data_IF_738795612031
#
_entry.id   IF_738795612031
#
_cell.length_a   1.000
_cell.length_b   1.000
_cell.length_c   1.000
_cell.angle_alpha   90.00
_cell.angle_beta   90.00
_cell.angle_gamma   90.00
#
_symmetry.space_group_name_H-M   'P 1'
#
loop_
_entity.id
_entity.type
_entity.pdbx_description
1 polymer ?
#
# COMPACT_ATOMS: atom_id res chain seq x y z
N UNK A 1 -2.68 24.36 -14.97
CA UNK A 1 -1.80 23.30 -14.16
C UNK A 1 -2.54 22.94 -13.19
N UNK A 2 -2.33 21.80 -12.93
CA UNK A 2 -3.15 21.09 -11.55
C UNK A 2 -1.90 21.57 -10.44
N UNK A 3 -2.51 21.90 -9.04
CA UNK A 3 -1.30 22.05 -7.98
C UNK A 3 -1.32 21.24 -7.55
N UNK A 4 -0.20 20.41 -6.59
CA UNK A 4 -0.07 19.47 -5.29
C UNK A 4 -1.10 19.37 -4.76
N UNK A 5 -1.78 20.55 -4.40
CA UNK A 5 -3.10 20.72 -3.31
C UNK A 5 -4.14 20.34 -3.77
N UNK A 6 -4.22 20.73 -5.19
CA UNK A 6 -5.66 20.56 -6.01
C UNK A 6 -5.58 19.21 -6.48
N UNK A 7 -4.56 18.06 -6.68
CA UNK A 7 -4.42 17.28 -7.59
C UNK A 7 -5.24 15.92 -6.90
N UNK A 8 -5.90 15.27 -6.32
CA UNK A 8 -7.05 14.20 -5.89
C UNK A 8 -5.98 13.00 -5.27
N UNK A 9 -5.47 12.87 -4.54
CA UNK A 9 -4.96 11.42 -3.82
C UNK A 9 -5.85 9.97 -3.09
N UNK A 10 -5.53 9.76 -3.79
CA UNK A 10 -6.42 8.16 -3.34
C UNK A 10 -5.75 7.59 -2.73
N UNK A 11 -6.02 6.69 -1.69
CA UNK A 11 -5.03 5.52 -0.80
C UNK A 11 -5.78 4.34 -0.47
N UNK A 12 -5.96 3.45 -1.01
CA UNK A 12 -6.60 2.35 -0.58
C UNK A 12 -5.98 1.37 0.95
N UNK A 13 -6.39 1.30 2.06
CA UNK A 13 -6.20 0.73 3.26
C UNK A 13 -5.70 -0.71 2.54
N UNK A 14 -4.61 -1.05 4.27
CA UNK A 14 -4.09 -3.00 4.10
C UNK A 14 -5.73 -3.63 4.35
N UNK A 15 -5.32 -4.75 4.07
CA UNK A 15 -5.87 -5.92 4.74
C UNK A 15 -6.41 -5.86 6.10
N UNK A 16 -7.82 -6.04 6.34
CA UNK A 16 -8.05 -6.04 7.72
C UNK A 16 -7.57 -4.00 8.37
N UNK A 17 -7.75 -3.63 7.38
CA UNK A 17 -7.25 -1.74 7.81
C UNK A 17 -8.61 -1.23 7.88
N UNK A 18 -8.41 0.07 7.98
CA UNK A 18 -9.34 1.04 7.49
C UNK A 18 -7.98 2.76 7.69
N UNK A 19 -9.63 3.72 7.30
CA UNK A 19 -8.79 4.43 6.83
C UNK A 19 -8.38 5.26 8.17
N UNK A 20 -7.80 4.85 9.22
CA UNK A 20 -7.62 5.30 10.50
C UNK A 20 -5.78 5.00 10.07
N UNK A 21 -5.42 4.06 8.91
CA UNK A 21 -4.01 3.77 8.82
C UNK A 21 -3.66 4.79 8.43
N UNK A 22 -4.10 6.01 7.89
CA UNK A 22 -3.05 6.94 7.21
C UNK A 22 -3.89 8.63 7.94
N UNK A 23 -3.97 8.49 9.21
CA UNK A 23 -4.65 9.35 10.00
C UNK A 23 -3.26 10.65 9.69
N UNK A 24 -2.09 10.43 10.12
CA UNK A 24 -0.86 11.54 9.52
C UNK A 24 -0.87 12.01 8.32
N UNK A 25 -1.59 11.22 7.32
CA UNK A 25 -1.24 11.27 5.43
C UNK A 25 -2.52 12.26 6.01
N UNK A 26 -3.38 12.19 6.45
CA UNK A 26 -4.97 13.04 5.82
C UNK A 26 -4.56 14.54 6.69
N UNK A 27 -3.70 14.65 7.60
CA UNK A 27 -3.67 15.85 7.82
C UNK A 27 -2.43 16.64 7.15
N UNK A 28 -1.40 15.74 6.86
CA UNK A 28 -0.33 16.51 5.54
C UNK A 28 -1.16 16.78 4.03
N UNK A 29 -2.06 16.30 4.08
CA UNK A 29 -2.77 16.32 2.57
C UNK A 29 -4.39 16.28 2.61
N UNK A 30 -4.78 17.23 2.69
CA UNK A 30 -6.30 17.21 3.71
C UNK A 30 -7.26 16.89 2.18
N UNK A 31 -6.73 17.15 1.00
CA UNK A 31 -7.33 16.05 -0.57
C UNK A 31 -7.26 14.88 -0.28
N UNK A 32 -6.62 14.02 0.86
CA UNK A 32 -6.95 12.60 0.78
C UNK A 32 -8.41 11.98 0.85
N UNK A 33 -7.99 10.87 0.09
CA UNK A 33 -9.64 10.06 -0.28
C UNK A 33 -9.03 8.61 0.33
N UNK A 34 -9.97 7.79 1.14
CA UNK A 34 -9.28 6.72 1.37
C UNK A 34 -10.52 6.18 1.48
N UNK A 35 -10.94 5.36 0.39
CA UNK A 35 -12.14 4.91 -0.17
C UNK A 35 -12.39 3.83 1.26
N UNK A 36 -13.62 3.06 0.97
CA UNK A 36 -14.15 2.39 2.20
C UNK A 36 -14.09 1.09 1.31
N UNK A 37 -13.45 0.08 1.88
CA UNK A 37 -14.04 -1.54 1.18
C UNK A 37 -15.72 -1.83 0.88
N UNK A 38 -15.74 -1.92 -0.21
CA UNK A 38 -16.93 -2.53 -0.28
C UNK A 38 -17.48 -4.12 0.01
N UNK A 39 -18.20 -4.36 0.05
CA UNK A 39 -18.67 -5.67 0.18
C UNK A 39 -18.27 -6.58 -0.89
N UNK A 40 -17.66 -7.97 -0.95
CA UNK A 40 -17.29 -8.27 -2.08
C UNK A 40 -18.76 -9.02 -2.80
N UNK A 41 -19.26 -9.43 -3.63
CA UNK A 41 -20.48 -9.85 -4.36
C UNK A 41 -19.68 -11.39 -4.48
N UNK A 42 -20.98 -12.93 -4.72
CA UNK A 42 -20.59 -13.98 -4.66
C UNK A 42 -20.01 -14.12 -5.97
N UNK A 43 -17.93 -14.65 -6.28
CA UNK A 43 -17.73 -14.76 -7.78
C UNK A 43 -16.62 -13.34 -7.86
N UNK A 44 -16.45 -13.00 -7.15
CA UNK A 44 -15.76 -11.39 -7.32
C UNK A 44 -14.08 -12.35 -7.30
N UNK A 45 -13.77 -11.98 -8.69
CA UNK A 45 -12.46 -11.86 -8.62
C UNK A 45 -11.66 -10.61 -8.23
N UNK A 46 -10.46 -10.48 -8.51
CA UNK A 46 -9.38 -9.16 -7.71
C UNK A 46 -9.98 -8.25 -9.34
N UNK A 47 -10.08 -8.70 -10.08
CA UNK A 47 -10.20 -8.08 -11.30
C UNK A 47 -11.87 -7.10 -11.36
N UNK A 48 -12.43 -8.23 -10.87
CA UNK A 48 -14.01 -7.27 -10.87
C UNK A 48 -13.97 -6.21 -9.97
N UNK A 49 -13.71 -7.04 -8.78
CA UNK A 49 -14.11 -6.18 -7.87
C UNK A 49 -13.29 -5.00 -7.85
N UNK A 50 -12.18 -4.93 -8.46
CA UNK A 50 -11.75 -3.19 -9.02
C UNK A 50 -12.25 -2.58 -10.37
N UNK A 51 -12.51 -3.38 -10.86
CA UNK A 51 -13.48 -2.57 -11.95
C UNK A 51 -14.64 -1.93 -11.25
N UNK A 52 -15.54 -2.72 -10.03
CA UNK A 52 -16.20 -1.85 -9.69
C UNK A 52 -16.05 -0.15 -8.84
N UNK A 53 -14.34 -1.00 -8.07
CA UNK A 53 -13.93 0.33 -7.43
C UNK A 53 -13.15 1.53 -8.39
N UNK A 54 -13.18 1.19 -9.60
CA UNK A 54 -12.94 2.06 -10.43
C UNK A 54 -13.99 2.83 -11.01
N UNK A 55 -14.72 2.49 -11.30
CA UNK A 55 -16.46 2.84 -11.47
C UNK A 55 -16.70 3.98 -10.37
N UNK A 56 -16.49 4.16 -9.21
CA UNK A 56 -16.66 4.47 -7.73
C UNK A 56 -15.96 5.83 -8.36
N UNK A 57 -14.60 5.50 -8.80
CA UNK A 57 -13.60 6.64 -8.26
C UNK A 57 -12.88 7.40 -9.42
N UNK A 58 -14.00 7.23 -10.91
CA UNK A 58 -13.82 7.85 -12.25
C UNK A 58 -14.39 9.38 -11.83
N UNK A 59 -14.62 9.93 -10.74
CA UNK A 59 -15.56 11.62 -10.63
C UNK A 59 -14.07 12.19 -10.08
N UNK A 60 -13.21 11.49 -9.78
CA UNK A 60 -11.90 12.13 -9.34
C UNK A 60 -11.39 12.64 -10.56
N UNK A 61 -11.23 12.26 -11.66
CA UNK A 61 -10.55 12.82 -12.63
C UNK A 61 -9.22 12.30 -12.36
N UNK A 62 -8.31 13.11 -12.83
CA UNK A 62 -6.47 12.74 -13.01
C UNK A 62 -6.23 12.88 -11.64
N UNK A 63 -6.04 11.41 -10.95
CA UNK A 63 -5.35 11.47 -9.62
C UNK A 63 -4.38 10.68 -9.23
N UNK A 64 -3.51 11.25 -8.47
CA UNK A 64 -2.41 9.88 -7.84
C UNK A 64 -3.15 8.81 -7.10
N UNK A 65 -3.28 7.69 -7.25
CA UNK A 65 -3.93 6.31 -6.83
C UNK A 65 -2.46 5.38 -6.17
N UNK A 66 -3.14 4.75 -4.41
CA UNK A 66 -1.94 4.56 -4.05
C UNK A 66 -2.37 3.43 -3.23
N UNK A 67 -1.72 2.81 -1.91
CA UNK A 67 -2.23 1.56 -0.77
C UNK A 67 -1.25 1.04 -0.59
N UNK A 68 -1.54 1.03 0.62
CA UNK A 68 -1.21 0.29 1.88
C UNK A 68 -0.85 -1.43 1.84
N UNK A 69 0.29 -2.25 2.03
CA UNK A 69 -0.14 -3.56 1.80
C UNK A 69 -1.41 -4.22 0.29
N UNK A 70 -2.06 -5.05 0.76
CA UNK A 70 -2.98 -5.61 0.39
C UNK A 70 -3.56 -4.26 -0.62
N UNK A 71 -3.96 -2.70 -0.57
CA UNK A 71 -3.97 -1.79 -0.55
C UNK A 71 -3.72 -1.45 -1.99
N UNK A 72 -2.19 -2.00 -2.02
CA UNK A 72 -1.04 -1.45 -2.94
C UNK A 72 -0.98 -2.63 -4.38
N UNK A 73 -1.61 -3.71 -4.24
CA UNK A 73 -2.04 -4.88 -5.00
C UNK A 73 -3.26 -3.87 -5.63
N UNK A 74 -4.08 -3.56 -4.69
CA UNK A 74 -5.73 -2.87 -5.37
C UNK A 74 -5.48 -1.86 -6.41
N UNK A 75 -4.41 -0.77 -5.81
CA UNK A 75 -3.79 0.13 -6.75
C UNK A 75 -3.19 -0.08 -7.87
N UNK A 76 -2.64 -0.89 -7.99
CA UNK A 76 -1.69 -1.59 -9.34
C UNK A 76 -3.50 -1.86 -10.22
N UNK A 77 -4.44 -2.82 -9.82
CA UNK A 77 -5.75 -2.80 -10.87
C UNK A 77 -6.20 -2.27 -11.28
N UNK A 78 -6.48 -1.12 -10.16
CA UNK A 78 -7.53 0.32 -10.18
C UNK A 78 -6.88 0.93 -11.37
N UNK A 79 -5.25 1.58 -11.51
CA UNK A 79 -4.67 1.75 -12.18
C UNK A 79 -4.27 1.36 -13.34
N UNK A 80 -4.72 0.17 -14.24
CA UNK A 80 -4.93 -0.54 -15.27
C UNK A 80 -5.94 0.33 -16.16
N UNK A 81 -7.34 0.32 -15.11
CA UNK A 81 -8.59 1.06 -15.24
C UNK A 81 -8.82 2.76 -15.55
N UNK A 82 -8.20 3.17 -14.58
CA UNK A 82 -8.22 4.24 -14.83
C UNK A 82 -6.94 5.18 -15.34
N UNK A 83 -6.05 4.92 -15.58
CA UNK A 83 -4.63 5.39 -15.74
C UNK A 83 -4.49 6.73 -15.28
N UNK A 84 -4.04 6.59 -14.17
CA UNK A 84 -3.96 7.41 -12.83
C UNK A 84 -2.31 8.32 -13.15
N UNK A 85 -2.39 9.52 -12.95
CA UNK A 85 -1.28 10.24 -13.07
C UNK A 85 -0.28 9.49 -12.30
N UNK A 86 0.15 8.94 -11.23
CA UNK A 86 1.01 7.57 -10.33
C UNK A 86 0.33 6.63 -9.48
N UNK A 87 0.92 5.81 -9.47
CA UNK A 87 1.25 4.66 -8.30
C UNK A 87 1.86 4.74 -7.18
N UNK A 88 0.84 4.92 -5.66
CA UNK A 88 2.09 4.78 -4.44
C UNK A 88 1.83 3.86 -4.04
N UNK A 89 2.62 2.50 -3.67
CA UNK A 89 2.73 1.82 -3.40
C UNK A 89 3.35 1.92 -1.44
N UNK A 90 3.04 1.46 -0.30
CA UNK A 90 3.00 1.88 0.58
C UNK A 90 3.60 0.77 2.08
N UNK A 91 4.82 0.11 1.89
CA UNK A 91 4.77 -1.39 2.47
C UNK A 91 3.49 -2.50 2.02
N UNK A 92 3.97 -2.52 0.42
CA UNK A 92 3.34 -3.20 -0.47
C UNK A 92 4.40 -3.81 -1.33
N UNK A 93 3.54 -4.56 -2.60
CA UNK A 93 4.60 -5.34 -3.06
C UNK A 93 4.20 -4.98 -4.80
N UNK A 94 5.52 -4.65 -6.22
CA UNK A 94 5.06 -4.39 -7.29
C UNK A 94 4.22 -5.73 -7.90
N UNK A 95 4.53 -7.27 -7.51
CA UNK A 95 4.39 -8.05 -8.53
C UNK A 95 4.10 -9.45 -7.13
N UNK A 96 3.45 -10.56 -8.09
CA UNK A 96 3.28 -11.45 -7.12
C UNK A 96 4.91 -12.28 -6.73
N UNK A 97 5.33 -12.05 -7.56
CA UNK A 97 7.23 -12.43 -7.14
C UNK A 97 7.74 -11.73 -5.95
N UNK A 98 7.45 -10.81 -5.67
CA UNK A 98 7.48 -10.20 -4.67
C UNK A 98 7.08 -10.55 -3.29
N UNK A 99 6.31 -11.41 -3.38
CA UNK A 99 5.02 -12.43 -2.25
C UNK A 99 6.61 -13.33 -1.68
N UNK A 100 6.49 -13.54 -0.64
CA UNK A 100 7.48 -14.27 0.21
C UNK A 100 6.87 -15.96 -0.09
N UNK A 101 7.73 -16.56 0.04
CA UNK A 101 7.94 -18.10 -0.68
C UNK A 101 6.74 -18.80 0.23
N UNK A 102 6.47 -18.79 1.58
CA UNK A 102 5.62 -19.17 1.93
C UNK A 102 4.13 -18.67 1.24
N UNK A 103 3.76 -17.74 1.07
CA UNK A 103 2.90 -16.81 0.43
C UNK A 103 2.66 -17.85 -0.78
N UNK A 104 3.21 -17.49 -1.16
CA UNK A 104 3.10 -18.25 -3.04
C UNK A 104 2.77 -19.76 -2.89
N UNK A 105 3.32 -20.55 -1.94
CA UNK A 105 3.32 -21.97 -1.63
C UNK A 105 2.10 -22.63 -0.99
N UNK A 106 1.61 -21.28 -0.70
CA UNK A 106 -0.06 -20.98 0.48
C UNK A 106 -0.74 -21.29 -0.18
N UNK A 107 -0.90 -21.32 -1.88
CA UNK A 107 -2.40 -21.08 -3.00
C UNK A 107 -2.90 -22.15 -2.76
N UNK A 108 -2.54 -23.45 -2.84
CA UNK A 108 -3.58 -24.22 -2.76
C UNK A 108 -4.20 -24.41 -1.53
N UNK A 109 -3.64 -23.75 -0.28
CA UNK A 109 -4.87 -23.45 1.31
C UNK A 109 -5.80 -22.72 1.45
N UNK A 110 -5.49 -21.83 -0.30
CA UNK A 110 -6.76 -20.71 -0.33
C UNK A 110 -8.30 -21.04 -0.14
N UNK A 111 -8.85 -22.59 -0.30
CA UNK A 111 -9.94 -22.75 -0.13
C UNK A 111 -10.26 -22.82 1.58
N UNK A 112 -9.24 -23.26 2.31
CA UNK A 112 -8.99 -23.24 4.02
C UNK A 112 -9.23 -21.82 4.07
N UNK A 113 -8.95 -20.48 3.66
CA UNK A 113 -9.36 -18.97 4.34
C UNK A 113 -10.56 -18.69 4.37
N UNK A 114 -11.98 -19.45 3.69
CA UNK A 114 -13.42 -19.24 3.98
C UNK A 114 -13.33 -20.02 5.56
N UNK A 115 -13.36 -20.93 5.99
CA UNK A 115 -13.38 -21.96 7.12
C UNK A 115 -12.36 -21.11 8.69
N UNK A 116 -11.24 -19.59 8.57
CA UNK A 116 -10.65 -18.79 9.29
C UNK A 116 -11.98 -18.48 10.04
N UNK A 117 -11.82 -18.35 11.48
CA UNK A 117 -13.41 -18.22 12.46
C UNK A 117 -12.60 -16.76 12.62
N UNK A 118 -12.65 -15.71 11.78
CA UNK A 118 -12.44 -13.86 11.92
C UNK A 118 -13.44 -13.62 13.18
N UNK A 119 -14.36 -13.58 13.28
CA UNK A 119 -15.26 -12.92 14.25
C UNK A 119 -14.62 -13.63 15.50
N UNK A 120 -14.39 -14.81 16.05
CA UNK A 120 -13.48 -15.55 16.85
C UNK A 120 -11.87 -14.48 17.72
N UNK A 121 -11.49 -14.88 16.06
CA UNK A 121 -10.10 -14.23 16.38
C UNK A 121 -9.87 -13.23 16.72
N UNK A 122 -11.00 -11.78 16.44
CA UNK A 122 -11.94 -10.59 16.59
C UNK A 122 -11.73 -10.58 18.20
N UNK A 123 -12.32 -11.28 18.46
CA UNK A 123 -12.79 -11.37 20.20
C UNK A 123 -12.12 -12.21 21.06
N UNK A 124 -10.89 -12.80 20.54
CA UNK A 124 -9.60 -13.26 21.03
C UNK A 124 -8.73 -11.56 20.82
N UNK A 125 -8.39 -10.80 20.29
CA UNK A 125 -7.89 -9.57 20.21
C UNK A 125 -8.53 -8.66 20.86
N UNK A 126 -10.16 -8.56 21.18
CA UNK A 126 -10.38 -7.34 21.84
C UNK A 126 -9.74 -6.91 22.98
N UNK A 127 -9.44 -7.84 23.88
CA UNK A 127 -8.25 -7.06 24.79
C UNK A 127 -7.13 -6.25 24.64
N UNK A 128 -6.38 -7.16 23.75
CA UNK A 128 -5.68 -6.05 23.21
C UNK A 128 -5.47 -4.49 22.04
N UNK A 129 -6.86 -4.77 21.91
CA UNK A 129 -7.64 -3.26 20.78
C UNK A 129 -7.95 -2.57 22.41
N UNK A 130 -8.28 -3.17 23.76
CA UNK A 130 -8.76 -2.31 24.68
C UNK A 130 -7.89 -0.65 24.91
N UNK A 131 -8.74 0.02 25.54
CA UNK A 131 -8.07 1.27 25.99
C UNK A 131 -6.60 1.10 27.20
N UNK A 132 -6.55 -0.09 27.78
CA UNK A 132 -5.62 -0.30 28.97
C UNK A 132 -4.33 -0.90 28.14
N UNK A 133 -4.61 -1.81 26.75
CA UNK A 133 -3.35 -2.69 26.43
C UNK A 133 -2.71 -1.37 25.96
N UNK A 134 -3.26 -0.17 25.63
CA UNK A 134 -2.45 1.01 24.72
C UNK A 134 -1.51 1.55 25.46
N UNK A 135 -2.03 1.51 27.35
CA UNK A 135 -0.62 2.00 28.14
C UNK A 135 0.72 0.77 27.84
N UNK A 136 0.67 -0.46 27.22
CA UNK A 136 1.58 -1.14 27.25
C UNK A 136 2.16 -1.52 26.38
N UNK A 137 0.97 -1.50 25.16
CA UNK A 137 1.82 -2.12 23.65
C UNK A 137 0.95 -1.68 22.73
N UNK A 138 1.36 0.31 22.77
CA UNK A 138 0.65 0.64 21.77
C UNK A 138 0.03 1.07 19.87
N UNK A 139 1.49 0.23 19.80
CA UNK A 139 1.80 -0.35 18.58
C UNK A 139 0.72 -1.55 17.92
N UNK A 140 0.67 -2.47 18.90
CA UNK A 140 -0.23 -4.05 18.46
C UNK A 140 -1.63 -3.47 18.64
N UNK A 141 -1.64 -2.27 19.49
CA UNK A 141 -3.52 -1.75 20.12
C UNK A 141 -3.79 -1.37 19.06
N UNK A 142 -3.01 -0.56 18.28
CA UNK A 142 -3.48 0.18 17.04
C UNK A 142 -3.79 -0.71 16.01
N UNK A 143 -3.17 -1.84 15.69
CA UNK A 143 -3.48 -3.06 14.31
C UNK A 143 -4.49 -3.97 15.10
N UNK A 144 -4.56 -4.34 16.61
CA UNK A 144 -5.97 -5.00 16.65
C UNK A 144 -7.43 -4.73 16.99
N UNK A 145 -6.88 -3.33 17.04
CA UNK A 145 -8.23 -2.58 17.40
C UNK A 145 -8.86 -2.20 15.62
N UNK A 146 -8.29 -1.79 14.32
CA UNK A 146 -8.36 -2.23 12.96
C UNK A 146 -9.29 -3.69 12.96
N UNK A 147 -8.09 -4.68 13.53
CA UNK A 147 -8.45 -5.90 12.99
C UNK A 147 -9.91 -6.25 13.82
N UNK A 148 -10.34 -5.81 14.88
CA UNK A 148 -11.75 -6.24 15.56
C UNK A 148 -12.56 -5.36 14.53
N UNK A 149 -12.05 -4.17 14.65
CA UNK A 149 -12.68 -3.32 13.24
C UNK A 149 -13.49 -3.72 11.93
N UNK A 150 -12.40 -4.67 11.40
CA UNK A 150 -12.92 -4.89 9.96
C UNK A 150 -14.02 -5.86 9.48
N UNK A 151 -14.10 -5.77 8.78
CA UNK A 151 -15.63 -6.91 7.97
C UNK A 151 -14.96 -8.00 7.67
N UNK A 152 -15.40 -9.32 8.18
CA UNK A 152 -15.22 -10.91 7.77
C UNK A 152 -15.19 -11.54 6.87
N UNK A 153 -15.86 -10.32 5.92
CA UNK A 153 -16.36 -11.13 4.76
C UNK A 153 -15.07 -10.57 3.54
N UNK A 154 -14.87 -9.30 3.96
CA UNK A 154 -13.77 -8.42 3.18
C UNK A 154 -12.46 -9.41 3.74
N UNK A 155 -12.25 -9.18 4.86
CA UNK A 155 -10.67 -9.82 5.53
C UNK A 155 -10.55 -10.98 4.74
N UNK A 156 -11.69 -12.23 4.62
CA UNK A 156 -11.25 -13.89 3.81
C UNK A 156 -11.16 -13.71 2.83
N UNK A 157 -12.07 -12.82 1.83
CA UNK A 157 -11.85 -12.60 0.69
C UNK A 157 -10.94 -11.83 -0.15
N UNK A 158 -9.77 -10.96 0.70
CA UNK A 158 -8.61 -10.58 0.23
C UNK A 158 -7.53 -11.17 0.77
N UNK A 159 -7.74 -11.82 1.55
CA UNK A 159 -6.81 -12.95 2.08
C UNK A 159 -6.73 -14.32 0.81
N UNK A 160 -7.51 -14.72 0.32
CA UNK A 160 -7.94 -15.54 -0.50
C UNK A 160 -7.43 -14.47 -1.86
N UNK A 161 -8.26 -13.23 -1.83
CA UNK A 161 -6.91 -12.80 -3.89
C UNK A 161 -5.91 -12.39 -3.12
N UNK A 162 -5.09 -12.42 -2.48
CA UNK A 162 -3.81 -12.62 -1.79
C UNK A 162 -3.16 -13.81 -2.22
N UNK A 163 -3.50 -14.84 -2.18
CA UNK A 163 -3.07 -16.52 -1.92
C UNK A 163 -3.62 -16.50 -4.00
N UNK A 164 -4.08 -15.97 -4.50
CA UNK A 164 -4.74 -16.18 -5.72
C UNK A 164 -3.92 -15.35 -6.66
N UNK A 165 -3.08 -14.07 -6.13
CA UNK A 165 -2.57 -13.57 -7.35
C UNK A 165 -1.37 -13.55 -7.97
N UNK A 166 -1.53 -13.89 -9.13
CA UNK A 166 -0.65 -14.65 -9.77
C UNK A 166 -0.07 -13.86 -11.28
N UNK A 167 -0.64 -12.40 -11.03
CA UNK A 167 -0.32 -11.71 -12.50
C UNK A 167 -0.66 -10.01 -11.71
N UNK A 168 0.52 -9.17 -12.03
CA UNK A 168 0.68 -7.78 -11.95
C UNK A 168 -0.03 -7.17 -13.61
N UNK A 169 -1.25 -6.57 -13.33
CA UNK A 169 -1.70 -5.69 -14.36
C UNK A 169 -0.19 -4.98 -14.69
N UNK A 170 -0.32 -4.37 -16.28
CA UNK A 170 0.28 -3.06 -16.68
C UNK A 170 -0.41 -1.87 -16.35
N UNK A 171 0.26 -0.93 -15.92
CA UNK A 171 0.08 0.49 -15.63
C UNK A 171 0.84 1.03 -16.71
N UNK A 172 0.19 2.21 -17.16
CA UNK A 172 1.58 3.36 -18.00
C UNK A 172 2.17 4.08 -17.26
N UNK A 173 1.11 4.57 -16.32
CA UNK A 173 2.24 5.57 -15.29
C UNK A 173 3.31 5.07 -14.73
N UNK A 174 3.73 6.36 -13.73
CA UNK A 174 5.14 5.89 -13.14
C UNK A 174 4.67 5.08 -11.73
N UNK A 175 4.91 4.25 -10.90
CA UNK A 175 5.02 3.35 -9.91
C UNK A 175 6.09 3.62 -8.89
N UNK A 176 5.76 4.64 -7.98
CA UNK A 176 6.64 4.94 -6.68
C UNK A 176 6.45 3.26 -5.40
N UNK A 177 7.56 3.48 -4.60
CA UNK A 177 7.43 1.92 -3.71
C UNK A 177 8.16 2.47 -2.19
N UNK A 178 7.46 2.73 -1.67
CA UNK A 178 8.20 3.00 -0.05
C UNK A 178 7.76 2.01 0.75
N UNK A 179 9.10 1.60 1.33
CA UNK A 179 8.74 0.08 2.18
C UNK A 179 9.75 0.27 3.13
N UNK A 180 9.35 -0.65 4.29
CA UNK A 180 10.01 -0.56 5.88
C UNK A 180 10.57 -1.84 5.96
N UNK A 181 12.52 -1.61 6.18
CA UNK A 181 13.46 -2.33 5.97
C UNK A 181 13.26 -3.57 7.16
N UNK A 182 12.54 -3.07 7.84
CA UNK A 182 11.88 -4.54 9.55
C UNK A 182 11.19 -4.72 8.97
N UNK A 183 10.19 -4.58 7.63
CA UNK A 183 9.33 -5.34 7.42
C UNK A 183 9.28 -6.79 7.41
N UNK A 184 8.32 -7.66 8.41
CA UNK A 184 8.22 -9.52 8.81
C UNK A 184 6.81 -9.70 8.04
N UNK A 185 6.12 -9.12 7.68
CA UNK A 185 4.56 -9.53 6.51
C UNK A 185 5.25 -9.61 5.27
N UNK A 186 5.52 -8.47 4.61
CA UNK A 186 6.17 -8.42 3.67
C UNK A 186 7.54 -8.45 3.68
N UNK A 187 8.73 -8.97 3.40
CA UNK A 187 10.00 -9.18 3.73
C UNK A 187 10.65 -8.05 2.55
N UNK A 188 11.57 -7.45 3.32
CA UNK A 188 12.22 -6.38 1.68
C UNK A 188 13.27 -7.27 0.61
N UNK A 189 13.71 -8.43 1.45
CA UNK A 189 14.58 -8.98 0.71
C UNK A 189 14.03 -9.71 -0.74
N UNK A 190 12.64 -9.58 -1.06
CA UNK A 190 11.64 -10.16 -2.09
C UNK A 190 11.00 -8.93 -2.49
N UNK A 191 11.44 -7.65 -2.40
CA UNK A 191 10.42 -6.41 -2.56
C UNK A 191 11.95 -5.64 -3.26
N UNK A 192 11.13 -4.36 -4.30
CA UNK A 192 12.35 -3.88 -5.00
C UNK A 192 11.87 -2.41 -4.72
N UNK A 193 11.69 -1.75 -3.45
CA UNK A 193 11.34 -0.43 -3.18
C UNK A 193 12.36 0.76 -4.23
N UNK A 194 11.92 1.95 -4.19
CA UNK A 194 12.65 3.12 -4.15
C UNK A 194 13.14 3.89 -2.96
N UNK A 195 12.34 3.38 -1.99
CA UNK A 195 12.71 4.17 -0.93
C UNK A 195 12.79 2.97 0.21
N UNK A 196 13.77 3.17 1.14
CA UNK A 196 13.19 2.65 2.64
C UNK A 196 13.71 3.03 3.58
N UNK A 197 12.63 2.96 4.28
CA UNK A 197 12.32 3.36 6.29
C UNK A 197 13.48 2.53 6.63
N UNK A 198 14.15 2.51 7.19
CA UNK A 198 15.46 1.86 7.59
C UNK A 198 15.16 0.63 9.09
N UNK A 199 14.04 1.26 9.88
CA UNK A 199 13.98 1.52 11.21
C UNK A 199 12.28 0.62 11.17
N UNK A 200 11.94 0.89 9.37
CA UNK A 200 10.20 0.70 9.64
C UNK A 200 9.80 -0.63 9.35
N UNK A 201 8.44 -1.25 10.34
CA UNK A 201 7.99 -2.66 9.77
C UNK A 201 6.96 -2.52 8.75
N UNK A 202 5.76 -3.22 8.73
CA UNK A 202 4.84 -3.15 7.89
C UNK A 202 4.05 -1.69 7.95
N UNK A 203 3.87 -1.53 8.65
CA UNK A 203 2.63 0.09 8.76
C UNK A 203 3.50 1.22 9.41
N UNK A 204 4.47 1.31 8.33
CA UNK A 204 5.48 2.59 8.41
C UNK A 204 4.26 3.86 8.27
N UNK A 205 3.59 3.60 7.10
CA UNK A 205 2.30 4.93 7.44
C UNK A 205 1.70 5.49 8.68
N UNK A 206 1.90 4.81 9.49
CA UNK A 206 1.74 5.05 11.15
C UNK A 206 3.02 5.47 12.12
N UNK A 207 4.20 4.56 12.02
CA UNK A 207 5.31 4.73 12.85
C UNK A 207 6.07 5.61 12.52
N UNK A 208 6.20 5.99 11.10
CA UNK A 208 6.86 6.64 10.72
C UNK A 208 6.10 7.38 9.36
N UNK A 209 5.43 8.34 9.87
CA UNK A 209 4.87 9.28 8.83
C UNK A 209 5.45 10.09 8.70
N UNK A 210 6.58 11.03 8.96
CA UNK A 210 7.28 12.30 8.27
C UNK A 210 8.38 11.12 6.84
N UNK A 211 8.38 10.19 6.78
CA UNK A 211 9.20 9.24 5.82
C UNK A 211 7.92 8.93 4.75
N UNK A 212 7.13 8.61 4.92
CA UNK A 212 5.71 8.47 3.91
C UNK A 212 4.96 9.71 3.64
N UNK A 213 5.04 10.62 4.42
CA UNK A 213 4.86 11.86 4.03
C UNK A 213 5.82 12.43 2.76
N UNK A 214 6.94 12.86 3.29
CA UNK A 214 8.23 13.10 2.63
C UNK A 214 8.30 12.34 0.83
N UNK A 215 7.79 11.36 0.88
CA UNK A 215 7.84 10.25 0.07
C UNK A 215 6.33 10.58 -0.79
N UNK A 216 5.27 10.81 -0.41
CA UNK A 216 4.12 11.53 -1.06
C UNK A 216 4.49 12.55 -2.05
N UNK A 217 5.26 13.52 -1.11
CA UNK A 217 5.07 15.13 -2.06
C UNK A 217 5.97 14.72 -2.89
N UNK A 218 7.33 13.95 -2.61
CA UNK A 218 8.63 13.65 -3.66
C UNK A 218 7.34 13.16 -4.95
N UNK A 219 7.02 12.08 -4.68
CA UNK A 219 5.88 11.44 -5.84
C UNK A 219 4.81 12.56 -6.65
N UNK A 220 4.41 13.38 -5.94
CA UNK A 220 3.44 14.40 -6.16
C UNK A 220 4.24 15.69 -7.16
N UNK A 221 5.32 15.70 -6.68
CA UNK A 221 6.17 16.65 -6.89
C UNK A 221 6.68 16.14 -8.54
N UNK A 222 7.50 15.32 -8.32
CA UNK A 222 7.59 14.63 -9.87
C UNK A 222 6.78 13.83 -11.40
N UNK A 223 5.21 14.03 -10.21
CA UNK A 223 4.71 13.56 -11.37
C UNK A 223 3.26 14.67 -12.10
N UNK A 224 3.52 15.97 -11.19
CA UNK A 224 2.96 16.97 -11.25
C UNK A 224 3.25 18.47 -11.70
N UNK A 225 4.46 18.28 -10.66
CA UNK A 225 5.85 19.39 -10.69
C UNK A 225 6.07 19.58 -12.87
N UNK A 226 6.36 20.82 -13.34
CA UNK A 226 6.88 21.37 -14.33
C UNK A 226 7.30 20.37 -15.56
N UNK A 227 6.55 20.97 -17.35
CA UNK A 227 7.08 20.33 -17.78
C UNK A 227 8.62 20.86 -17.54
N UNK A 228 9.52 19.61 -17.55
CA UNK A 228 10.99 19.74 -18.24
C UNK A 228 11.06 20.70 -19.10
N UNK A 229 11.25 21.72 -19.06
CA UNK A 229 11.74 22.83 -19.93
C UNK A 229 13.03 22.20 -21.30
N UNK A 230 12.61 21.85 -22.11
CA UNK A 230 13.93 21.00 -23.28
C UNK A 230 14.81 21.72 -23.36
N UNK A 231 15.37 22.86 -22.49
CA UNK A 231 15.90 23.82 -23.27
C UNK A 231 17.35 23.63 -22.24
N UNK A 232 17.38 22.53 -21.05
CA UNK A 232 18.69 23.19 -19.82
C UNK A 232 19.73 21.94 -20.70
N UNK A 233 21.07 22.00 -21.11
CA UNK A 233 21.52 21.14 -21.56
C UNK A 233 22.23 20.82 -20.35
N UNK A 234 21.72 19.37 -19.78
CA UNK A 234 23.13 18.50 -19.22
C UNK A 234 23.88 19.12 -17.60
N UNK A 235 23.22 18.24 -16.64
CA UNK A 235 24.33 17.88 -15.94
C UNK A 235 24.03 16.22 -15.69
N UNK A 236 25.52 16.02 -16.23
CA UNK A 236 25.97 14.66 -16.25
C UNK A 236 26.85 14.44 -14.78
N UNK A 237 26.69 13.07 -14.54
CA UNK A 237 27.27 12.40 -13.79
C UNK A 237 27.26 12.59 -11.85
N UNK A 238 27.00 11.65 -11.54
CA UNK A 238 26.97 10.63 -10.57
C UNK A 238 27.91 9.56 -10.60
N UNK A 239 29.20 9.68 -10.83
CA UNK A 239 30.37 8.87 -11.19
C UNK A 239 30.18 7.77 -10.04
N UNK A 240 30.26 6.37 -10.51
CA UNK A 240 30.58 5.39 -9.43
C UNK A 240 31.89 5.49 -8.40
N UNK A 241 32.17 6.17 -7.41
CA UNK A 241 33.06 5.71 -6.41
C UNK A 241 33.51 4.60 -6.43
N UNK A 242 34.48 3.67 -7.34
CA UNK A 242 35.28 2.68 -6.62
C UNK A 242 35.62 2.54 -5.61
N UNK A 243 36.03 2.12 -4.27
CA UNK A 243 36.84 2.41 -3.47
C UNK A 243 37.68 1.14 -3.73
N UNK A 244 38.68 1.41 -3.62
CA UNK A 244 40.36 0.94 -3.48
C UNK A 244 40.28 0.27 -2.45
N UNK A 245 40.26 -1.39 -2.17
CA UNK A 245 40.58 -1.69 -0.58
C UNK A 245 41.93 -2.60 -1.21
N UNK A 246 43.20 -1.75 -0.39
CA UNK A 246 44.63 -2.91 -0.89
C UNK A 246 44.43 -4.36 0.16
N UNK A 247 45.29 -5.01 -0.98
CA UNK A 247 45.64 -6.53 -0.49
C UNK A 247 46.11 -6.24 0.58
N UNK A 248 45.85 -7.11 2.16
CA UNK A 248 47.19 -8.06 2.91
C UNK A 248 46.57 -8.79 3.77
#
# INVERSE_FOLDING_TARGET
>A
MASLESTPLILFSGLAADANVFVPQKIAFPQLVVPKWPTPEPGDTLDSYCDRLADDLRPHGDAIIGGASFGGIVALHVAQRLNPLAVLLIGSVRSPAELSRVARFSRPLKPLTRLIPVRFLQLCCAPIASKLARRCVPHLCGLARQFCGSNPTVFKWSLARILDWTSTPTVECPVFHIHGGRDFVLPMRYTHPDTIVLGGGHVISLTHPTEVNDFIRSAMTQTVGEPCDATTPGLRGFTNGKSNVPAR
#
